data_IF_615098953626
#
_entry.id   IF_615098953626
#
_cell.length_a   1.000
_cell.length_b   1.000
_cell.length_c   1.000
_cell.angle_alpha   90.00
_cell.angle_beta   90.00
_cell.angle_gamma   90.00
#
_symmetry.space_group_name_H-M   'P 1'
#
loop_
_entity.id
_entity.type
_entity.pdbx_description
1 polymer ?
#
# COMPACT_ATOMS: atom_id res chain seq x y z
N UNK A 1 29.30 6.20 -25.99
CA UNK A 1 28.94 5.54 -24.57
C UNK A 1 28.61 7.26 -23.65
N UNK A 2 27.29 6.85 -23.27
CA UNK A 2 27.09 8.28 -22.60
C UNK A 2 27.82 8.59 -21.42
N UNK A 3 28.75 9.96 -21.20
CA UNK A 3 29.55 10.29 -20.14
C UNK A 3 28.73 10.71 -18.97
N UNK A 4 29.13 10.18 -18.13
CA UNK A 4 28.78 10.07 -16.66
C UNK A 4 28.82 11.25 -16.15
N UNK A 5 28.17 12.45 -15.53
CA UNK A 5 28.56 13.25 -14.86
C UNK A 5 29.65 12.94 -13.63
N UNK A 6 29.93 13.72 -13.62
CA UNK A 6 31.33 13.98 -12.29
C UNK A 6 30.44 15.09 -11.26
N UNK A 7 30.99 14.84 -10.27
CA UNK A 7 30.08 14.64 -9.06
C UNK A 7 30.19 16.78 -8.54
N UNK A 8 30.88 17.55 -9.58
CA UNK A 8 30.75 18.60 -9.46
C UNK A 8 29.60 18.93 -10.93
N UNK A 9 29.38 18.67 -11.53
CA UNK A 9 28.09 18.78 -12.83
C UNK A 9 26.91 18.23 -11.81
N UNK A 10 26.97 17.01 -10.93
CA UNK A 10 26.10 16.53 -9.99
C UNK A 10 25.49 17.88 -9.08
N UNK A 11 26.28 18.16 -8.67
CA UNK A 11 26.44 19.28 -7.66
C UNK A 11 25.75 20.39 -8.18
N UNK A 12 26.54 20.78 -9.51
CA UNK A 12 25.52 21.93 -9.91
C UNK A 12 23.90 21.79 -10.30
N UNK A 13 23.93 20.44 -10.84
CA UNK A 13 22.22 20.39 -11.68
C UNK A 13 21.42 20.47 -10.16
N UNK A 14 22.07 19.77 -9.34
CA UNK A 14 21.25 19.56 -7.84
C UNK A 14 20.72 21.09 -7.18
N UNK A 15 21.93 21.89 -7.31
CA UNK A 15 22.03 23.50 -6.93
C UNK A 15 20.94 23.96 -7.66
N UNK A 16 20.24 23.88 -9.02
CA UNK A 16 19.24 24.16 -9.49
C UNK A 16 17.88 23.80 -9.77
N UNK A 17 17.76 22.71 -8.91
CA UNK A 17 16.65 21.96 -8.77
C UNK A 17 15.72 22.51 -7.41
N UNK A 18 14.97 23.40 -7.84
CA UNK A 18 14.19 24.08 -6.62
C UNK A 18 12.61 22.57 -6.19
N UNK A 19 13.03 21.97 -5.22
CA UNK A 19 12.20 21.25 -4.70
C UNK A 19 11.19 22.09 -4.25
N UNK A 20 9.74 21.59 -4.47
CA UNK A 20 8.65 22.57 -4.06
C UNK A 20 8.81 22.04 -2.55
N UNK A 21 8.53 23.14 -1.76
CA UNK A 21 8.17 22.80 0.19
C UNK A 21 6.79 21.90 -0.23
N UNK A 22 7.00 20.71 -0.10
CA UNK A 22 5.46 19.97 -0.05
C UNK A 22 5.88 19.53 1.53
N UNK A 23 4.88 20.53 2.13
CA UNK A 23 3.97 20.26 3.37
C UNK A 23 3.37 18.63 3.45
N UNK A 24 3.66 17.91 4.18
CA UNK A 24 2.71 16.65 3.94
C UNK A 24 1.25 16.62 3.93
N UNK A 25 -0.12 16.40 3.52
CA UNK A 25 -1.17 16.39 3.20
C UNK A 25 -1.82 16.34 4.17
N UNK A 26 -2.19 16.66 4.86
CA UNK A 26 -2.65 16.56 6.24
C UNK A 26 -4.40 16.62 5.77
N UNK A 27 -4.80 14.76 6.00
CA UNK A 27 -5.82 14.62 5.77
C UNK A 27 -6.82 14.84 7.51
N UNK A 28 -7.51 15.67 7.18
CA UNK A 28 -8.66 16.25 8.44
C UNK A 28 -9.96 15.44 7.88
N UNK A 29 -10.02 14.76 6.90
CA UNK A 29 -11.45 14.29 6.81
C UNK A 29 -11.44 12.37 7.45
N UNK A 30 -10.81 12.11 8.35
CA UNK A 30 -10.75 10.96 9.00
C UNK A 30 -10.27 9.49 8.21
N UNK A 31 -9.09 9.64 7.04
CA UNK A 31 -8.57 9.27 6.61
C UNK A 31 -7.35 8.60 7.10
N UNK A 32 -7.32 6.97 7.16
CA UNK A 32 -5.92 6.65 7.87
C UNK A 32 -5.29 5.98 6.83
N UNK A 33 -3.98 6.19 6.64
CA UNK A 33 -3.05 5.73 5.68
C UNK A 33 -1.68 5.18 6.06
N UNK A 34 -1.11 3.40 6.14
CA UNK A 34 0.17 3.56 6.63
C UNK A 34 1.01 2.82 5.66
N UNK A 35 1.70 3.12 5.91
CA UNK A 35 2.58 2.04 5.11
C UNK A 35 2.91 0.69 5.50
N UNK A 36 3.28 -0.63 4.88
CA UNK A 36 2.79 -1.72 4.69
C UNK A 36 3.89 -2.01 5.78
N UNK A 37 5.02 -1.81 6.45
CA UNK A 37 6.35 -1.45 7.23
C UNK A 37 5.80 -0.92 8.70
N UNK A 38 4.97 -0.67 8.64
CA UNK A 38 4.18 -0.17 9.91
C UNK A 38 2.86 -0.96 10.94
N UNK A 39 3.09 -2.25 10.97
CA UNK A 39 2.22 -3.08 11.31
C UNK A 39 2.29 -3.19 12.77
N UNK A 40 1.55 -3.33 13.62
CA UNK A 40 1.31 -3.81 15.03
C UNK A 40 1.58 -4.94 15.22
N UNK A 41 1.18 -6.00 14.27
CA UNK A 41 1.59 -7.45 14.66
C UNK A 41 2.17 -8.10 13.13
N UNK A 42 2.41 -9.62 13.55
CA UNK A 42 2.93 -10.14 11.77
C UNK A 42 2.77 -11.93 12.84
N UNK A 43 2.56 -12.76 11.79
CA UNK A 43 2.52 -14.36 12.34
C UNK A 43 3.59 -14.36 11.68
N UNK A 44 4.59 -13.93 11.58
CA UNK A 44 6.09 -15.07 11.28
C UNK A 44 6.52 -14.25 9.64
N UNK A 45 7.71 -14.47 9.64
CA UNK A 45 8.86 -14.42 8.15
C UNK A 45 8.53 -12.73 7.66
N UNK A 46 7.73 -12.06 7.84
CA UNK A 46 8.00 -10.89 7.00
C UNK A 46 9.16 -9.90 7.35
N UNK A 47 8.96 -9.28 6.03
CA UNK A 47 10.42 -9.20 5.40
C UNK A 47 10.14 -7.36 5.03
N UNK A 48 10.94 -6.30 5.00
CA UNK A 48 11.07 -5.11 4.84
C UNK A 48 12.07 -5.23 3.45
N UNK A 49 11.77 -4.79 2.30
CA UNK A 49 11.99 -4.52 1.36
C UNK A 49 12.46 -3.22 1.08
N UNK A 50 13.76 -2.85 1.46
CA UNK A 50 14.25 -1.10 1.38
C UNK A 50 14.32 -1.25 -0.09
N UNK A 51 13.85 0.43 -0.26
CA UNK A 51 13.92 1.41 -1.76
C UNK A 51 12.99 0.46 -3.02
N UNK A 52 11.73 -0.61 -2.12
CA UNK A 52 10.38 -1.00 -2.70
C UNK A 52 9.46 0.03 -2.69
N UNK A 53 8.51 -0.03 -3.91
CA UNK A 53 7.35 0.87 -3.46
C UNK A 53 7.50 1.90 -3.33
N UNK A 54 5.93 2.47 -3.36
CA UNK A 54 6.23 4.35 -3.17
C UNK A 54 6.03 4.30 -1.31
N UNK A 55 6.39 3.67 -0.57
CA UNK A 55 6.87 3.58 0.58
C UNK A 55 8.28 3.42 0.90
N UNK A 56 8.65 3.14 -0.34
CA UNK A 56 10.31 2.87 -0.14
C UNK A 56 10.67 1.67 0.50
N UNK A 57 9.59 1.24 1.73
CA UNK A 57 9.52 0.07 2.46
C UNK A 57 8.50 -0.67 2.20
N UNK A 58 8.33 -1.63 1.00
CA UNK A 58 7.33 -2.73 0.75
C UNK A 58 7.72 -3.72 1.57
N UNK A 59 7.10 -4.74 1.76
CA UNK A 59 6.90 -5.85 2.98
C UNK A 59 6.86 -6.81 2.03
N UNK A 60 7.52 -7.68 2.06
CA UNK A 60 7.83 -8.98 1.39
C UNK A 60 6.73 -10.15 2.62
N UNK A 61 5.30 -10.41 2.26
CA UNK A 61 4.94 -11.84 3.35
C UNK A 61 4.86 -12.94 2.53
N UNK A 62 5.33 -13.93 3.24
CA UNK A 62 5.81 -15.27 3.35
C UNK A 62 4.38 -16.24 2.88
N UNK A 63 3.59 -17.12 2.15
CA UNK A 63 2.48 -17.42 2.06
C UNK A 63 1.83 -17.48 3.75
N UNK A 64 0.64 -18.00 3.79
CA UNK A 64 -0.01 -18.07 5.03
C UNK A 64 0.08 -17.03 6.26
N UNK A 65 1.14 -16.35 6.01
CA UNK A 65 1.75 -15.39 7.02
C UNK A 65 0.23 -13.78 6.93
N UNK A 66 0.50 -13.29 8.13
CA UNK A 66 -0.30 -12.10 7.95
C UNK A 66 0.26 -10.93 8.90
N UNK A 67 0.01 -9.43 8.57
CA UNK A 67 -0.10 -8.37 8.76
C UNK A 67 -1.12 -7.82 10.22
N UNK A 68 -0.94 -7.31 11.22
CA UNK A 68 -1.90 -6.81 11.64
C UNK A 68 -1.84 -5.12 12.04
N UNK A 69 -2.66 -4.49 11.85
CA UNK A 69 -2.98 -2.89 11.91
C UNK A 69 -3.87 -3.06 12.91
N UNK A 70 -3.59 -2.05 13.98
CA UNK A 70 -4.64 -1.52 15.08
C UNK A 70 -4.56 0.07 14.28
N UNK A 71 -6.13 0.26 14.54
CA UNK A 71 -6.52 1.69 14.33
C UNK A 71 -7.59 2.19 14.72
N UNK A 72 -7.94 3.55 15.28
CA UNK A 72 -8.75 3.92 15.73
C UNK A 72 -9.30 5.07 14.59
N UNK A 73 -10.68 4.62 14.48
CA UNK A 73 -11.63 5.62 13.87
C UNK A 73 -12.67 6.69 14.44
N UNK A 74 -12.25 8.10 14.03
CA UNK A 74 -12.97 8.94 14.50
C UNK A 74 -14.42 9.17 13.97
N UNK A 75 -15.00 8.33 12.99
CA UNK A 75 -15.59 8.61 12.02
C UNK A 75 -16.54 6.99 11.91
N UNK A 76 -17.78 7.27 12.06
CA UNK A 76 -18.71 5.79 11.19
C UNK A 76 -18.89 6.47 10.28
N UNK A 77 -19.86 4.86 9.50
CA UNK A 77 -20.14 5.23 8.02
C UNK A 77 -19.33 4.40 6.48
N UNK A 78 -19.56 4.60 5.89
CA UNK A 78 -19.32 3.59 4.60
C UNK A 78 -17.82 4.55 4.50
N UNK A 79 -16.68 3.22 4.05
CA UNK A 79 -15.51 3.83 3.77
C UNK A 79 -14.71 2.62 2.35
N UNK A 80 -13.99 2.84 2.20
CA UNK A 80 -12.67 1.92 1.08
C UNK A 80 -11.89 2.18 1.70
N UNK A 81 -11.42 0.67 1.92
CA UNK A 81 -10.24 -0.03 2.61
C UNK A 81 -9.65 -0.10 1.43
N UNK A 82 -8.50 0.62 0.57
CA UNK A 82 -7.34 0.51 -0.47
C UNK A 82 -6.18 -0.34 0.09
N UNK A 83 -5.71 -1.51 -0.58
CA UNK A 83 -4.75 -2.33 -0.82
C UNK A 83 -3.63 -2.25 -1.45
N UNK A 84 -2.61 -1.22 -1.32
CA UNK A 84 -1.78 -1.21 -2.50
C UNK A 84 -0.33 -2.37 -2.28
N UNK A 85 -0.16 -3.09 -3.68
CA UNK A 85 0.91 -4.42 -3.56
C UNK A 85 1.66 -4.01 -4.53
N UNK A 86 3.04 -4.19 -4.81
CA UNK A 86 3.92 -4.79 -5.72
C UNK A 86 3.48 -5.35 -6.60
N UNK A 87 3.45 -5.09 -8.14
CA UNK A 87 3.08 -6.00 -9.11
C UNK A 87 3.77 -7.66 -9.43
N UNK A 88 3.69 -8.37 -9.00
CA UNK A 88 4.39 -9.13 -8.93
C UNK A 88 3.86 -10.28 -9.92
N UNK A 89 4.62 -11.34 -10.29
CA UNK A 89 4.04 -12.21 -11.24
C UNK A 89 4.37 -13.81 -10.82
N UNK A 90 3.35 -14.72 -10.69
CA UNK A 90 3.55 -15.84 -10.16
C UNK A 90 4.53 -16.58 -10.72
N UNK A 91 5.23 -17.48 -10.20
CA UNK A 91 6.61 -18.26 -11.24
C UNK A 91 5.83 -19.55 -11.99
N UNK A 92 5.02 -20.58 -11.05
CA UNK A 92 4.41 -21.46 -11.57
C UNK A 92 2.92 -21.00 -12.50
N UNK A 93 2.52 -19.82 -13.14
CA UNK A 93 1.71 -19.84 -13.73
C UNK A 93 0.36 -19.93 -12.69
N UNK A 94 0.13 -19.91 -11.29
CA UNK A 94 -0.35 -20.09 -10.32
C UNK A 94 -1.38 -18.81 -9.97
N UNK A 95 -1.31 -18.34 -8.98
CA UNK A 95 -2.45 -17.51 -8.55
C UNK A 95 -1.52 -16.88 -7.61
N UNK A 96 -1.52 -15.12 -7.54
CA UNK A 96 -1.25 -14.23 -7.05
C UNK A 96 -2.46 -13.56 -5.18
N UNK A 97 -2.52 -14.64 -4.57
CA UNK A 97 -3.64 -13.82 -3.71
C UNK A 97 -3.20 -13.74 -2.56
N UNK A 98 -3.83 -12.82 -1.98
CA UNK A 98 -4.00 -12.42 -0.52
C UNK A 98 -5.67 -11.74 0.15
N UNK A 99 -5.75 -11.57 1.99
CA UNK A 99 -7.10 -11.74 1.78
C UNK A 99 -6.34 -10.67 2.97
N UNK A 100 -7.88 -10.04 3.08
CA UNK A 100 -8.15 -8.56 3.93
C UNK A 100 -9.12 -9.27 4.73
N UNK A 101 -8.96 -8.69 5.72
CA UNK A 101 -9.92 -8.74 7.10
C UNK A 101 -9.94 -8.28 8.08
N UNK A 102 -11.13 -7.51 8.49
CA UNK A 102 -11.82 -6.01 9.71
C UNK A 102 -12.06 -7.04 10.51
N UNK A 103 -11.89 -6.49 12.07
CA UNK A 103 -11.69 -7.44 13.28
C UNK A 103 -11.95 -9.19 12.91
N UNK A 104 -12.95 -8.99 13.17
CA UNK A 104 -13.67 -10.61 13.46
C UNK A 104 -14.55 -10.85 12.06
N UNK A 105 -14.38 -10.27 11.48
CA UNK A 105 -15.16 -10.30 9.81
C UNK A 105 -14.66 -11.42 9.06
N UNK A 106 -15.66 -11.64 8.32
CA UNK A 106 -14.77 -12.61 7.75
C UNK A 106 -13.72 -12.17 6.07
N UNK A 107 -13.38 -12.69 5.93
CA UNK A 107 -12.43 -12.32 5.12
C UNK A 107 -12.44 -12.25 3.51
N UNK A 108 -11.95 -11.19 2.87
CA UNK A 108 -12.52 -11.35 1.80
C UNK A 108 -11.03 -11.17 0.96
N UNK A 109 -11.27 -12.10 -0.26
CA UNK A 109 -9.91 -12.75 -1.16
C UNK A 109 -9.70 -11.54 -2.06
N UNK A 110 -8.68 -11.53 -2.74
CA UNK A 110 -7.59 -10.65 -3.72
C UNK A 110 -7.04 -11.35 -4.63
N UNK A 111 -7.17 -11.19 -6.19
CA UNK A 111 -5.87 -11.27 -6.48
C UNK A 111 -5.66 -10.18 -7.38
N UNK A 112 -4.08 -10.35 -7.43
CA UNK A 112 -3.30 -9.71 -8.33
C UNK A 112 -3.26 -10.17 -9.76
N UNK A 113 -3.53 -11.63 -10.25
CA UNK A 113 -3.16 -11.88 -11.36
C UNK A 113 -4.00 -11.15 -12.56
N UNK A 114 -3.21 -10.39 -13.66
CA UNK A 114 -3.78 -9.81 -14.40
C UNK A 114 -3.18 -10.36 -15.84
N UNK A 115 -4.16 -10.65 -16.93
CA UNK A 115 -3.93 -10.81 -18.19
C UNK A 115 -2.20 -10.16 -18.90
N UNK A 116 -2.09 -10.74 -19.57
CA UNK A 116 -0.53 -9.66 -19.54
C UNK A 116 -0.90 -9.02 -20.84
N UNK A 117 -0.70 -7.43 -20.59
CA UNK A 117 -1.05 -6.43 -21.70
C UNK A 117 -2.61 -6.10 -21.65
N UNK A 118 -3.25 -6.28 -20.42
CA UNK A 118 -4.97 -6.17 -20.29
C UNK A 118 -4.49 -4.49 -19.88
N UNK A 119 -5.59 -4.03 -19.89
CA UNK A 119 -5.83 -2.88 -19.37
C UNK A 119 -5.58 -2.64 -17.42
N UNK A 120 -6.03 -3.90 -17.08
CA UNK A 120 -5.55 -3.78 -15.43
C UNK A 120 -4.03 -4.05 -14.90
N UNK A 121 -3.47 -4.58 -16.06
CA UNK A 121 -1.78 -5.13 -16.48
C UNK A 121 -1.21 -3.37 -16.35
N UNK A 122 -1.42 -2.93 -17.56
CA UNK A 122 -0.76 -1.66 -18.48
C UNK A 122 -1.12 -0.48 -16.99
N UNK A 123 -1.86 -0.47 -16.16
CA UNK A 123 -2.58 0.52 -14.52
C UNK A 123 -1.48 0.01 -13.88
N UNK A 124 -1.30 -1.37 -13.33
CA UNK A 124 -0.58 -1.69 -12.18
C UNK A 124 1.01 -1.15 -12.69
N UNK A 125 1.24 -1.92 -14.12
CA UNK A 125 2.61 -1.28 -14.56
C UNK A 125 3.18 0.31 -14.36
N UNK A 126 2.35 0.91 -14.97
CA UNK A 126 2.38 2.78 -15.04
C UNK A 126 2.58 3.19 -13.65
N UNK A 127 1.35 2.96 -12.88
CA UNK A 127 1.19 2.67 -11.34
C UNK A 127 2.46 3.11 -10.33
N UNK A 128 3.22 1.26 -10.72
CA UNK A 128 4.00 0.89 -10.13
C UNK A 128 3.25 0.04 -8.80
N UNK A 129 2.27 0.36 -8.84
CA UNK A 129 1.30 -0.44 -7.66
C UNK A 129 -0.19 -1.48 -8.05
N UNK A 130 -0.48 -2.39 -7.60
CA UNK A 130 -1.55 -2.69 -7.86
C UNK A 130 -2.64 -2.60 -6.65
N UNK A 131 -3.82 -2.11 -6.52
CA UNK A 131 -4.21 -1.63 -5.86
C UNK A 131 -5.89 -2.50 -6.12
N UNK A 132 -6.08 -2.86 -4.64
CA UNK A 132 -7.13 -3.39 -4.64
C UNK A 132 -8.46 -2.59 -3.54
N UNK A 133 -9.24 -2.47 -3.67
CA UNK A 133 -10.26 -2.25 -2.61
C UNK A 133 -11.52 -2.54 -2.57
N UNK A 134 -11.78 -2.68 -0.94
CA UNK A 134 -12.84 -3.37 -0.10
C UNK A 134 -13.64 -1.91 0.18
N UNK A 135 -15.16 -2.38 -0.40
CA UNK A 135 -16.36 -1.42 0.30
C UNK A 135 -16.60 -2.00 1.27
N UNK A 136 -16.33 -0.87 2.39
CA UNK A 136 -17.43 -1.42 3.83
C UNK A 136 -18.64 -0.08 4.02
N UNK A 137 -19.80 -0.72 3.90
CA UNK A 137 -21.01 -0.18 3.94
C UNK A 137 -20.99 0.78 5.36
N UNK A 138 -20.72 -0.18 6.06
CA UNK A 138 -21.02 0.51 8.28
C UNK A 138 -19.45 -0.09 8.46
N UNK A 139 -18.48 1.03 8.92
CA UNK A 139 -17.19 0.73 10.06
C UNK A 139 -17.48 2.06 10.95
N UNK A 140 -17.76 1.62 12.49
CA UNK A 140 -18.12 2.05 13.67
C UNK A 140 -16.89 3.36 13.53
N UNK A 141 -17.16 4.14 14.61
CA UNK A 141 -15.86 4.83 15.24
C UNK A 141 -15.69 4.04 16.61
N UNK A 142 -14.29 4.04 16.75
CA UNK A 142 -13.66 3.24 17.66
C UNK A 142 -12.39 2.45 17.23
N UNK A 143 -12.26 1.52 17.84
CA UNK A 143 -10.81 0.57 17.51
C UNK A 143 -11.05 -0.33 16.61
N UNK A 144 -10.35 -0.69 15.19
CA UNK A 144 -10.24 -1.73 14.42
C UNK A 144 -9.34 -2.18 14.46
N UNK A 145 -9.14 -3.45 14.20
CA UNK A 145 -7.80 -4.06 13.76
C UNK A 145 -7.77 -4.84 11.76
N UNK A 146 -7.25 -4.30 10.85
CA UNK A 146 -7.11 -4.49 10.04
C UNK A 146 -6.04 -5.98 9.71
N UNK A 147 -6.56 -6.54 9.38
CA UNK A 147 -5.50 -7.95 8.95
C UNK A 147 -5.02 -8.01 7.50
N UNK A 148 -3.96 -8.15 7.19
CA UNK A 148 -3.49 -7.99 5.70
C UNK A 148 -2.91 -9.86 5.68
N UNK A 149 -3.34 -10.88 4.78
CA UNK A 149 -2.48 -11.99 4.83
C UNK A 149 -2.20 -13.01 3.70
N UNK A 150 -0.86 -13.02 3.41
CA UNK A 150 -0.96 -13.85 1.73
C UNK A 150 -1.08 -15.30 2.00
N UNK A 151 -1.99 -15.68 0.82
CA UNK A 151 -2.49 -16.63 0.37
C UNK A 151 -1.58 -17.38 -0.40
N UNK A 152 -0.67 -16.91 -1.19
CA UNK A 152 0.05 -17.19 -2.03
C UNK A 152 1.48 -17.15 -2.30
N UNK A 153 2.44 -17.32 -2.94
CA UNK A 153 4.06 -16.45 -2.82
C UNK A 153 3.87 -15.02 -3.64
N UNK A 154 5.14 -14.34 -3.18
CA UNK A 154 4.83 -13.33 -3.98
C UNK A 154 4.47 -12.19 -3.81
N UNK A 155 3.62 -12.28 -2.22
CA UNK A 155 2.82 -11.28 -2.02
C UNK A 155 3.41 -10.14 -1.56
N UNK A 156 3.57 -8.78 -2.29
CA UNK A 156 4.31 -7.90 -1.58
C UNK A 156 3.38 -6.61 -1.55
N UNK A 157 3.55 -6.35 0.31
CA UNK A 157 2.68 -5.40 0.24
C UNK A 157 3.40 -3.95 0.73
N UNK A 158 2.87 -3.23 0.20
CA UNK A 158 3.29 -1.89 -0.07
C UNK A 158 2.88 -0.59 0.91
N UNK A 159 1.36 -0.27 0.58
CA UNK A 159 0.81 0.52 1.61
C UNK A 159 -0.86 0.30 2.29
N UNK A 160 -1.59 1.10 2.78
CA UNK A 160 -3.34 0.91 2.61
C UNK A 160 -3.59 2.36 3.42
N UNK A 161 -4.93 2.44 2.68
CA UNK A 161 -5.70 3.13 3.36
C UNK A 161 -7.07 2.88 3.70
N UNK A 162 -7.34 3.52 4.14
CA UNK A 162 -9.27 3.69 5.19
C UNK A 162 -9.38 4.64 4.49
N UNK A 163 -10.27 5.05 3.74
CA UNK A 163 -10.79 6.21 3.00
C UNK A 163 -12.26 6.18 3.14
N UNK A 164 -12.58 7.61 3.70
CA UNK A 164 -13.99 7.72 4.15
C UNK A 164 -15.05 8.92 3.04
N UNK A 165 -13.92 8.60 2.18
CA UNK A 165 -13.97 9.82 0.78
C UNK A 165 -14.16 8.61 -0.40
N UNK A 166 -15.50 8.32 -0.59
CA UNK A 166 -15.23 7.15 -1.84
C UNK A 166 -15.08 8.02 -3.37
N UNK A 167 -14.97 9.20 -3.39
CA UNK A 167 -14.81 10.09 -4.45
C UNK A 167 -13.76 10.77 -4.48
N UNK A 168 -12.89 10.42 -3.43
CA UNK A 168 -11.18 10.29 -3.79
C UNK A 168 -10.75 10.24 -4.97
N UNK A 169 -10.31 10.59 -5.73
CA UNK A 169 -8.83 10.63 -6.72
C UNK A 169 -7.13 10.96 -6.04
N UNK A 170 -6.73 9.93 -5.96
CA UNK A 170 -5.42 10.07 -5.92
C UNK A 170 -4.72 8.86 -6.45
N UNK A 171 -3.47 9.58 -6.87
CA UNK A 171 -2.39 7.95 -7.18
C UNK A 171 -1.55 7.84 -6.36
N UNK A 172 -0.93 8.84 -5.41
CA UNK A 172 -0.17 8.69 -4.26
C UNK A 172 -1.11 8.24 -3.42
N UNK A 173 -1.14 7.24 -2.02
CA UNK A 173 -1.87 7.27 -0.43
C UNK A 173 -1.41 8.39 0.26
N UNK A 174 -2.03 9.30 0.86
CA UNK A 174 -1.50 10.18 1.68
C UNK A 174 -0.45 9.74 2.60
N UNK A 175 0.79 10.45 2.90
CA UNK A 175 1.16 10.17 3.86
C UNK A 175 1.30 10.79 5.29
N UNK A 176 -0.12 9.97 6.25
CA UNK A 176 -0.28 10.20 7.62
C UNK A 176 0.69 10.02 8.63
N UNK A 177 0.97 11.27 8.91
CA UNK A 177 1.92 11.40 10.34
C UNK A 177 1.50 10.35 11.67
N UNK A 178 1.94 9.38 12.24
CA UNK A 178 1.36 8.72 12.98
C UNK A 178 1.68 9.76 14.17
N UNK A 179 1.13 10.73 14.86
CA UNK A 179 1.05 11.25 15.89
C UNK A 179 1.33 10.29 16.75
N UNK A 180 2.60 10.31 17.27
CA UNK A 180 3.02 9.53 18.76
C UNK A 180 2.59 9.97 20.04
#
# INVERSE_FOLDING_TARGET
>A
MPTLLNDKEVEYYLSKVKYPNCSPLTVTDGTIARNASQWDGQTGGAEIVKMLGHSMQAVSLPKGQSLSYRITTDKSGKAVLHTALIPTQPNDGGDLRFSVTIDDGQPVVFSLKEKFRSEGWKENVLRGQAVKTLQLDNITKGEHTITIKALDHHIIIDQWMLDFNPQRKHYLFPVVQSTQ
#
